data_IF_989858700522
#
_entry.id   IF_989858700522
#
_cell.length_a   1.000
_cell.length_b   1.000
_cell.length_c   1.000
_cell.angle_alpha   90.00
_cell.angle_beta   90.00
_cell.angle_gamma   90.00
#
_symmetry.space_group_name_H-M   'P 1'
#
loop_
_entity.id
_entity.type
_entity.pdbx_description
1 polymer ?
#
# COMPACT_ATOMS: atom_id res chain seq x y z
N UNK A 1 -5.57 15.02 -8.86
CA UNK A 1 -4.32 13.78 -8.48
C UNK A 1 -5.26 11.98 -8.15
N UNK A 2 -5.09 11.13 -9.32
CA UNK A 2 -5.93 9.71 -8.51
C UNK A 2 -5.55 9.31 -7.66
N UNK A 3 -5.87 9.07 -6.57
CA UNK A 3 -5.55 8.30 -5.42
C UNK A 3 -5.16 6.69 -5.66
N UNK A 4 -5.61 6.05 -6.68
CA UNK A 4 -5.18 4.58 -6.82
C UNK A 4 -3.72 4.64 -7.12
N UNK A 5 -3.31 5.60 -8.47
CA UNK A 5 -2.24 5.83 -8.88
C UNK A 5 -0.99 6.29 -7.75
N UNK A 6 -1.57 7.12 -6.69
CA UNK A 6 -0.80 7.45 -5.39
C UNK A 6 -0.71 5.85 -4.43
N UNK A 7 -1.68 5.57 -4.07
CA UNK A 7 -1.50 4.55 -3.56
C UNK A 7 -0.73 3.29 -3.91
N UNK A 8 -0.47 3.02 -5.05
CA UNK A 8 0.48 2.36 -5.62
C UNK A 8 2.07 2.65 -5.91
N UNK A 9 2.03 3.79 -6.23
CA UNK A 9 3.14 4.69 -5.99
C UNK A 9 3.84 4.62 -4.74
N UNK A 10 3.20 4.87 -3.81
CA UNK A 10 3.51 4.75 -2.20
C UNK A 10 3.96 2.95 -1.80
N UNK A 11 2.98 1.74 -2.20
CA UNK A 11 3.27 0.63 -1.80
C UNK A 11 4.64 0.24 -2.58
N UNK A 12 4.92 0.93 -3.76
CA UNK A 12 6.37 0.64 -4.56
C UNK A 12 7.25 1.45 -3.72
N UNK A 13 7.13 2.31 -3.36
CA UNK A 13 8.52 3.13 -2.67
C UNK A 13 8.47 2.11 -1.11
N UNK A 14 7.21 1.98 -0.69
CA UNK A 14 7.64 1.61 0.47
C UNK A 14 8.33 0.03 0.19
N UNK A 15 7.94 -0.47 -0.81
CA UNK A 15 8.93 -2.15 -0.68
C UNK A 15 10.57 -1.98 -1.56
N UNK A 16 10.47 -0.45 -1.89
CA UNK A 16 12.17 -0.33 -2.34
C UNK A 16 12.91 0.26 -1.38
N UNK A 17 12.50 -0.13 0.01
CA UNK A 17 13.30 0.81 1.13
C UNK A 17 14.14 -0.77 1.17
N UNK A 18 13.49 -1.89 1.02
CA UNK A 18 13.80 -3.23 1.39
C UNK A 18 15.62 -3.51 0.21
N UNK A 19 15.77 -2.94 -0.10
CA UNK A 19 16.82 -3.24 -1.53
C UNK A 19 15.95 -3.26 -2.56
N UNK A 20 16.61 -3.27 -3.94
CA UNK A 20 16.23 -3.93 -5.04
C UNK A 20 15.62 -5.19 -5.44
N UNK A 21 17.02 -6.21 -4.62
CA UNK A 21 16.52 -7.65 -5.19
C UNK A 21 15.63 -8.20 -4.40
N UNK A 22 15.41 -7.44 -3.39
CA UNK A 22 14.16 -8.31 -2.20
C UNK A 22 12.54 -7.53 -2.69
N UNK A 23 12.85 -6.71 -3.53
CA UNK A 23 11.95 -6.03 -3.95
C UNK A 23 11.28 -6.56 -5.38
N UNK A 24 12.20 -6.65 -6.21
CA UNK A 24 12.13 -7.89 -7.36
C UNK A 24 11.29 -9.17 -6.93
N UNK A 25 12.19 -9.63 -6.19
CA UNK A 25 11.69 -11.41 -5.00
C UNK A 25 10.19 -10.79 -5.04
N UNK A 26 9.95 -10.05 -4.16
CA UNK A 26 8.46 -9.85 -3.46
C UNK A 26 7.53 -9.06 -4.82
N UNK A 27 7.90 -8.41 -5.92
CA UNK A 27 7.17 -8.06 -6.67
C UNK A 27 6.75 -9.37 -8.03
N UNK A 28 7.66 -10.32 -7.89
CA UNK A 28 7.44 -11.74 -8.88
C UNK A 28 6.51 -12.38 -7.83
N UNK A 29 7.01 -12.57 -6.43
CA UNK A 29 5.74 -13.30 -6.02
C UNK A 29 4.22 -13.06 -6.09
N UNK A 30 3.75 -11.31 -5.65
CA UNK A 30 2.84 -11.06 -5.88
C UNK A 30 2.43 -10.96 -7.18
N UNK A 31 2.86 -11.20 -8.52
CA UNK A 31 2.53 -11.14 -10.03
C UNK A 31 2.11 -12.69 -9.31
N UNK A 32 2.95 -13.94 -9.52
CA UNK A 32 2.34 -15.16 -9.58
C UNK A 32 1.10 -15.01 -8.44
N UNK A 33 0.31 -14.85 -7.39
CA UNK A 33 -0.55 -14.81 -6.67
C UNK A 33 -1.73 -13.77 -7.18
N UNK A 34 -1.30 -12.98 -8.64
CA UNK A 34 -2.59 -12.54 -9.13
C UNK A 34 -2.57 -11.09 -9.01
N UNK A 35 -1.50 -10.50 -8.21
CA UNK A 35 -1.63 -9.04 -7.89
C UNK A 35 -1.42 -7.88 -8.96
N UNK A 36 -1.71 -7.36 -9.35
CA UNK A 36 -1.46 -6.55 -10.52
C UNK A 36 -0.37 -5.05 -9.96
N UNK A 37 0.36 -4.97 -10.29
CA UNK A 37 1.24 -3.64 -9.54
C UNK A 37 1.07 -2.49 -10.88
N UNK A 38 0.00 -2.04 -11.26
CA UNK A 38 -0.67 -1.31 -12.49
C UNK A 38 -1.70 -0.20 -11.83
N UNK A 39 -1.65 0.98 -12.25
CA UNK A 39 -2.56 1.84 -11.64
C UNK A 39 -4.15 1.32 -11.33
N UNK A 40 -4.45 0.93 -12.47
CA UNK A 40 -5.20 0.98 -12.76
C UNK A 40 -6.24 -0.31 -12.02
N UNK A 41 -5.13 -1.55 -11.97
CA UNK A 41 -6.18 -2.62 -11.36
C UNK A 41 -5.22 -3.31 -10.04
N UNK A 42 -4.81 -1.83 -9.60
CA UNK A 42 -4.03 -2.36 -8.16
C UNK A 42 -4.58 -2.23 -7.18
N UNK A 43 -5.08 -3.76 -6.26
CA UNK A 43 -5.53 -3.98 -5.60
C UNK A 43 -5.21 -4.05 -3.84
N UNK A 44 -5.19 -3.25 -3.03
CA UNK A 44 -4.87 -3.47 -1.65
C UNK A 44 -5.03 -4.34 -1.10
N UNK A 45 -6.28 -4.87 -1.20
CA UNK A 45 -6.72 -6.04 -0.40
C UNK A 45 -6.49 -7.78 -0.95
N UNK A 46 -6.07 -7.52 -2.51
CA UNK A 46 -5.55 -8.46 -2.70
C UNK A 46 -3.65 -8.47 -2.30
N UNK A 47 -3.16 -7.44 -2.53
CA UNK A 47 -1.46 -6.90 -2.17
C UNK A 47 -1.85 -7.48 -0.68
N UNK A 48 -2.18 -7.13 0.35
CA UNK A 48 -1.72 -7.21 1.90
C UNK A 48 -1.64 -9.18 1.81
N UNK A 49 -2.31 -9.68 2.10
CA UNK A 49 -2.30 -10.87 2.18
C UNK A 49 -1.36 -11.82 1.34
N UNK A 50 -1.42 -11.61 0.19
CA UNK A 50 0.03 -11.79 -0.99
C UNK A 50 1.32 -11.58 -0.36
N UNK A 51 1.65 -9.91 0.44
CA UNK A 51 2.57 -9.66 0.89
C UNK A 51 2.71 -10.57 2.16
N UNK A 52 1.81 -10.87 2.84
CA UNK A 52 2.07 -11.38 4.43
C UNK A 52 2.08 -12.57 4.10
N UNK A 53 1.86 -13.44 2.93
CA UNK A 53 2.07 -15.15 2.94
C UNK A 53 3.99 -15.13 2.72
N UNK A 54 4.64 -13.86 2.00
CA UNK A 54 5.49 -13.85 1.44
C UNK A 54 6.71 -13.68 2.81
N UNK A 55 6.48 -12.56 3.97
CA UNK A 55 7.54 -11.91 4.63
C UNK A 55 6.49 -11.81 5.81
N UNK A 56 5.49 -12.50 6.61
CA UNK A 56 4.76 -12.45 7.32
C UNK A 56 3.75 -11.24 7.49
N UNK A 57 2.48 -11.46 8.53
CA UNK A 57 1.56 -10.50 8.97
C UNK A 57 2.91 -9.72 9.50
N UNK A 58 3.71 -9.29 10.76
CA UNK A 58 4.51 -8.00 10.92
C UNK A 58 5.39 -7.61 9.93
N UNK A 59 5.49 -7.91 8.52
CA UNK A 59 6.40 -7.41 7.82
C UNK A 59 5.91 -6.81 6.85
N UNK A 60 4.04 -7.25 6.40
CA UNK A 60 3.00 -6.80 5.31
C UNK A 60 2.80 -5.13 6.13
N UNK A 61 2.44 -5.68 7.11
CA UNK A 61 1.94 -4.40 8.37
C UNK A 61 2.82 -3.03 8.14
N UNK A 62 4.12 -3.29 8.14
CA UNK A 62 5.38 -2.11 8.22
C UNK A 62 4.88 -1.67 7.04
N UNK A 63 4.79 -2.34 6.20
CA UNK A 63 4.85 -1.85 4.37
C UNK A 63 3.64 -1.38 4.01
N UNK A 64 2.50 -1.42 4.89
CA UNK A 64 0.95 -1.28 4.68
C UNK A 64 1.40 0.73 5.65
N UNK A 65 2.06 0.20 7.38
CA UNK A 65 1.86 1.88 7.90
C UNK A 65 2.75 2.23 6.83
N UNK A 66 3.92 2.59 6.14
CA UNK A 66 4.60 3.08 4.99
C UNK A 66 4.00 3.67 3.88
N UNK A 67 2.96 2.87 3.52
CA UNK A 67 2.27 3.27 2.88
C UNK A 67 0.88 4.23 2.61
N UNK A 68 0.61 4.43 4.12
CA UNK A 68 -0.58 4.98 4.42
C UNK A 68 -0.17 6.23 4.54
N UNK A 69 0.85 6.23 5.09
CA UNK A 69 1.62 7.71 5.47
C UNK A 69 2.41 8.44 4.57
N UNK A 70 2.67 7.55 3.67
CA UNK A 70 3.14 8.25 2.50
C UNK A 70 2.01 8.82 1.26
N UNK A 71 1.11 7.91 1.65
CA UNK A 71 -0.20 8.32 1.20
C UNK A 71 -1.03 9.97 1.63
N UNK A 72 -0.49 10.00 2.75
CA UNK A 72 -1.29 11.33 3.36
C UNK A 72 -0.84 12.27 3.22
N UNK A 73 0.92 12.41 3.00
CA UNK A 73 1.79 13.26 2.75
C UNK A 73 1.41 13.52 1.25
N UNK A 74 1.37 12.59 0.43
CA UNK A 74 1.50 13.11 -0.79
C UNK A 74 0.17 13.59 -1.54
N UNK A 75 -0.88 13.19 -1.00
CA UNK A 75 -2.08 13.67 -0.81
C UNK A 75 -2.67 15.01 -0.55
N UNK A 76 -1.59 15.21 0.75
CA UNK A 76 -2.17 16.25 1.47
C UNK A 76 -3.37 16.25 2.32
N UNK A 77 -3.80 15.01 2.90
CA UNK A 77 -4.96 14.84 3.67
C UNK A 77 -4.60 15.07 4.95
N UNK A 78 -5.49 15.56 5.85
CA UNK A 78 -5.66 15.45 7.59
C UNK A 78 -6.47 13.90 7.85
N UNK A 79 -6.24 12.84 7.84
CA UNK A 79 -6.75 11.38 7.75
C UNK A 79 -5.92 11.16 9.20
N UNK A 80 -6.99 10.99 10.36
CA UNK A 80 -7.10 10.84 11.44
C UNK A 80 -7.13 9.28 11.57
N UNK A 81 -5.46 8.64 12.02
CA UNK A 81 -5.72 6.99 11.99
C UNK A 81 -5.30 6.73 13.18
N UNK A 82 -5.84 5.95 13.79
CA UNK A 82 -5.73 5.48 15.63
C UNK A 82 -4.58 4.29 14.87
N UNK A 83 -3.22 4.64 15.94
CA UNK A 83 -2.18 3.66 16.04
C UNK A 83 -2.48 2.30 16.02
N UNK A 84 -3.67 1.74 16.69
CA UNK A 84 -3.83 0.34 16.78
C UNK A 84 -4.72 0.30 15.89
N UNK A 85 -5.22 0.68 15.05
CA UNK A 85 -6.01 0.08 13.51
C UNK A 85 -4.95 -0.80 12.79
N UNK A 86 -5.53 -2.05 12.38
CA UNK A 86 -4.74 -2.56 11.58
C UNK A 86 -4.77 -1.94 10.24
N UNK A 87 -3.15 -2.51 9.61
CA UNK A 87 -2.12 -1.30 8.72
C UNK A 87 -2.93 -1.25 7.67
N UNK A 88 -3.73 -2.51 7.18
CA UNK A 88 -4.38 -2.47 5.79
C UNK A 88 -5.59 -1.26 5.81
N UNK A 89 -6.44 -1.00 7.23
CA UNK A 89 -7.60 -0.53 7.50
C UNK A 89 -7.22 1.18 7.59
N UNK A 90 -5.99 1.28 7.97
CA UNK A 90 -5.09 2.67 7.77
C UNK A 90 -5.21 3.03 6.31
N UNK A 91 -4.57 1.91 5.79
CA UNK A 91 -4.50 2.30 3.88
C UNK A 91 -5.88 2.86 3.18
N UNK A 92 -6.59 2.08 3.77
CA UNK A 92 -8.34 2.32 3.64
C UNK A 92 -8.94 2.91 3.77
N UNK A 93 -9.11 3.62 4.84
CA UNK A 93 -9.45 4.65 5.38
C UNK A 93 -8.90 6.00 4.32
N UNK A 94 -7.01 6.09 4.38
CA UNK A 94 -6.85 7.19 3.35
C UNK A 94 -7.14 7.10 1.65
N UNK A 95 -7.47 6.12 1.73
CA UNK A 95 -8.35 6.35 0.23
C UNK A 95 -9.34 6.87 -0.46
N UNK A 96 -10.00 6.17 0.90
CA UNK A 96 -11.72 6.44 0.61
C UNK A 96 -11.54 7.97 1.24
N UNK A 97 -11.20 8.61 2.16
CA UNK A 97 -10.94 9.86 2.49
C UNK A 97 -10.37 10.97 1.21
N UNK A 98 -9.04 10.10 0.38
CA UNK A 98 -9.18 10.58 -0.58
C UNK A 98 -9.61 10.58 -2.43
N UNK A 99 -10.85 9.52 -2.15
CA UNK A 99 -11.53 9.76 -3.26
C UNK A 99 -12.93 10.78 -2.99
N UNK A 100 -13.21 10.92 -2.06
CA UNK A 100 -14.01 11.55 -1.71
C UNK A 100 -13.75 13.00 -1.95
N UNK A 101 -12.55 13.49 -1.81
CA UNK A 101 -12.17 15.16 -1.94
C UNK A 101 -11.60 15.09 -3.19
N UNK A 102 -11.48 14.19 -4.01
CA UNK A 102 -11.28 14.21 -5.77
C UNK A 102 -12.78 14.49 -6.73
N UNK A 103 -13.60 14.69 -5.32
CA UNK A 103 -15.07 14.84 -6.38
C UNK A 103 -15.08 16.19 -6.48
#
# INVERSE_FOLDING_TARGET
MNPQAVLLKCAWEALSTLGEPTMQSIVWHLSNAGVEMVPETFDIRKFYPALADMIGDSGADIIMEIAARSMVLELQLDVPTDPRDPALEKVLKVLEVAQKVAH
#
